data_IF_720036952160
#
_entry.id   IF_720036952160
#
_cell.length_a   1.000
_cell.length_b   1.000
_cell.length_c   1.000
_cell.angle_alpha   90.00
_cell.angle_beta   90.00
_cell.angle_gamma   90.00
#
_symmetry.space_group_name_H-M   'P 1'
#
loop_
_entity.id
_entity.type
_entity.pdbx_description
1 polymer ?
#
# COMPACT_ATOMS: atom_id res chain seq x y z
N UNK A 1 -36.83 -29.70 -8.98
CA UNK A 1 -35.12 -29.75 -9.44
C UNK A 1 -35.22 -28.35 -10.47
N UNK A 2 -34.53 -27.42 -10.03
CA UNK A 2 -34.34 -26.33 -11.13
C UNK A 2 -32.87 -26.45 -11.76
N UNK A 3 -33.35 -26.73 -13.31
CA UNK A 3 -32.39 -26.17 -13.86
C UNK A 3 -31.77 -24.69 -13.77
N UNK A 4 -30.30 -25.24 -14.02
CA UNK A 4 -29.56 -24.04 -14.51
C UNK A 4 -29.39 -23.63 -15.63
N UNK A 5 -30.24 -22.75 -16.27
CA UNK A 5 -29.84 -21.99 -17.15
C UNK A 5 -28.09 -21.13 -17.02
N UNK A 6 -27.27 -21.10 -17.94
CA UNK A 6 -25.97 -21.15 -18.11
C UNK A 6 -26.03 -19.74 -18.59
N UNK A 7 -26.16 -18.59 -18.55
CA UNK A 7 -26.13 -16.99 -18.59
C UNK A 7 -24.73 -16.89 -19.86
N UNK A 8 -25.07 -17.35 -21.12
CA UNK A 8 -23.93 -16.70 -22.51
C UNK A 8 -24.19 -15.63 -21.79
N UNK A 9 -22.72 -14.48 -22.32
CA UNK A 9 -21.93 -13.19 -22.03
C UNK A 9 -21.90 -13.36 -23.43
N UNK A 10 -23.10 -11.98 -24.17
CA UNK A 10 -22.86 -11.71 -25.25
C UNK A 10 -21.99 -10.71 -25.50
N UNK A 11 -21.26 -10.45 -26.17
CA UNK A 11 -19.44 -9.45 -25.53
C UNK A 11 -20.77 -8.27 -26.45
N UNK A 12 -20.74 -7.34 -25.91
CA UNK A 12 -20.82 -5.91 -26.35
C UNK A 12 -19.42 -5.52 -26.53
N UNK A 13 -19.06 -4.97 -27.83
CA UNK A 13 -18.06 -4.59 -28.80
C UNK A 13 -18.01 -3.06 -28.28
N UNK A 14 -17.68 -2.55 -26.78
CA UNK A 14 -17.40 -0.94 -26.39
C UNK A 14 -16.12 -0.65 -26.91
N UNK A 15 -16.29 0.68 -27.68
CA UNK A 15 -15.53 1.23 -28.74
C UNK A 15 -14.75 2.66 -27.66
N UNK A 16 -15.06 2.47 -26.96
CA UNK A 16 -13.69 3.51 -26.04
C UNK A 16 -12.89 2.78 -24.88
N UNK A 17 -11.21 2.79 -25.35
CA UNK A 17 -10.13 2.06 -24.60
C UNK A 17 -10.08 2.03 -22.87
N UNK A 18 -11.28 2.07 -22.33
CA UNK A 18 -11.32 2.47 -20.87
C UNK A 18 -11.33 1.13 -20.21
N UNK A 19 -11.24 -0.10 -20.53
CA UNK A 19 -10.96 -1.32 -19.96
C UNK A 19 -10.02 -1.26 -19.67
N UNK A 20 -8.78 -1.27 -20.68
CA UNK A 20 -7.20 -1.19 -20.07
C UNK A 20 -7.00 -0.57 -18.72
N UNK A 21 -7.76 0.72 -18.25
CA UNK A 21 -7.75 1.34 -17.37
C UNK A 21 -8.19 0.84 -15.69
N UNK A 22 -9.70 0.11 -16.24
CA UNK A 22 -10.24 -0.65 -15.16
C UNK A 22 -9.15 -1.95 -14.44
N UNK A 23 -8.57 -2.20 -15.61
CA UNK A 23 -7.54 -3.99 -15.25
C UNK A 23 -6.38 -3.67 -14.63
N UNK A 24 -5.71 -2.18 -14.19
CA UNK A 24 -4.53 -2.38 -13.64
C UNK A 24 -4.95 -1.69 -12.03
N UNK A 25 -6.19 -1.73 -11.72
CA UNK A 25 -5.81 -1.22 -10.45
C UNK A 25 -6.16 -2.24 -9.42
N UNK A 26 -6.05 -3.35 -9.90
CA UNK A 26 -5.99 -4.26 -9.06
C UNK A 26 -4.84 -5.48 -7.86
N UNK A 27 -3.43 -3.99 -8.65
CA UNK A 27 -2.75 -4.65 -8.01
C UNK A 27 -1.80 -4.28 -7.13
N UNK A 28 -2.50 -2.93 -6.13
CA UNK A 28 -1.67 -2.21 -5.65
C UNK A 28 -2.22 -2.38 -3.76
N UNK A 29 -3.53 -2.98 -3.28
CA UNK A 29 -4.10 -2.77 -1.88
C UNK A 29 -4.60 -4.03 -2.50
N UNK A 30 -3.91 -5.29 -2.08
CA UNK A 30 -4.88 -6.24 -1.35
C UNK A 30 -5.77 -6.14 -1.18
N UNK A 31 -6.99 -6.63 -1.96
CA UNK A 31 -8.49 -6.44 -0.86
C UNK A 31 -8.47 -7.85 0.21
N UNK A 32 -8.10 -7.70 1.57
CA UNK A 32 -7.62 -8.93 1.74
C UNK A 32 -7.91 -10.32 1.66
N UNK A 33 -6.82 -11.09 2.18
CA UNK A 33 -6.64 -12.43 1.25
C UNK A 33 -8.07 -13.01 2.06
N UNK A 34 -8.48 -12.65 3.21
CA UNK A 34 -8.93 -13.19 4.39
C UNK A 34 -9.76 -11.96 5.19
N UNK A 35 -10.72 -12.44 5.78
CA UNK A 35 -12.14 -11.67 6.49
C UNK A 35 -11.49 -12.05 7.69
N UNK A 36 -11.53 -11.50 8.67
CA UNK A 36 -11.74 -11.55 10.30
C UNK A 36 -12.81 -11.40 11.44
N UNK A 37 -13.64 -11.92 11.22
CA UNK A 37 -14.32 -12.25 12.23
C UNK A 37 -14.08 -12.62 13.45
N UNK A 38 -14.90 -11.13 14.23
CA UNK A 38 -14.24 -11.23 15.67
C UNK A 38 -16.14 -11.49 16.16
N UNK A 39 -16.27 -12.00 17.19
CA UNK A 39 -17.75 -12.65 17.19
C UNK A 39 -17.76 -12.27 18.98
N UNK A 40 -17.33 -11.09 19.06
CA UNK A 40 -17.12 -10.41 20.84
C UNK A 40 -18.46 -9.56 20.57
N UNK A 41 -19.56 -9.77 21.52
CA UNK A 41 -20.41 -8.87 21.78
C UNK A 41 -20.14 -7.55 22.32
N UNK A 42 -20.06 -6.17 21.89
CA UNK A 42 -20.05 -5.54 22.24
C UNK A 42 -19.04 -4.29 22.30
N UNK A 43 -18.44 -4.54 21.20
CA UNK A 43 -17.34 -3.75 20.86
C UNK A 43 -17.84 -2.19 20.43
N UNK A 44 -17.24 -1.60 21.15
CA UNK A 44 -17.38 -0.06 21.20
C UNK A 44 -16.87 0.96 20.90
N UNK A 45 -16.56 1.41 19.31
CA UNK A 45 -15.97 2.98 19.08
C UNK A 45 -15.15 2.39 17.83
N UNK A 46 -14.00 2.57 17.70
CA UNK A 46 -13.13 2.48 16.49
C UNK A 46 -12.42 1.71 17.07
N UNK A 47 -11.69 0.51 15.78
CA UNK A 47 -10.31 0.14 16.59
C UNK A 47 -9.47 0.75 16.38
N UNK A 48 -8.21 0.19 17.55
CA UNK A 48 -7.07 1.19 17.27
C UNK A 48 -5.84 -0.16 16.28
N UNK A 49 -4.50 0.90 15.98
CA UNK A 49 -3.59 0.28 15.33
C UNK A 49 -2.16 0.41 15.73
N UNK A 50 -1.39 -0.23 15.68
CA UNK A 50 -0.02 -0.07 16.74
C UNK A 50 0.52 -1.32 17.00
N UNK A 51 2.11 -1.37 16.71
CA UNK A 51 2.94 -2.04 17.12
C UNK A 51 3.23 -2.84 18.86
N UNK A 52 2.56 -3.48 19.53
CA UNK A 52 2.70 -3.76 20.69
C UNK A 52 3.05 -5.20 21.30
N UNK A 53 3.62 -5.63 19.99
CA UNK A 53 4.51 -7.05 20.36
C UNK A 53 5.71 -6.73 19.83
N UNK A 54 6.56 -5.54 19.53
CA UNK A 54 7.40 -5.25 19.10
C UNK A 54 8.20 -5.59 18.08
N UNK A 55 7.30 -6.43 16.91
CA UNK A 55 7.94 -7.16 16.21
C UNK A 55 7.38 -6.42 14.46
N UNK A 56 7.98 -5.57 14.62
CA UNK A 56 7.62 -4.24 13.55
C UNK A 56 6.29 -4.34 12.79
N UNK A 57 5.46 -4.83 12.90
CA UNK A 57 3.88 -4.71 12.57
C UNK A 57 2.72 -4.53 13.75
N UNK A 58 2.17 -3.39 13.20
CA UNK A 58 0.94 -2.96 13.68
C UNK A 58 -0.15 -3.83 13.96
N UNK A 59 -0.34 -4.46 15.43
CA UNK A 59 -1.23 -5.16 15.52
C UNK A 59 -2.83 -4.78 15.73
N UNK A 60 -4.17 -5.39 15.73
CA UNK A 60 -5.39 -5.17 16.01
C UNK A 60 -5.51 -4.88 17.79
N UNK A 61 -5.97 -3.41 17.93
CA UNK A 61 -6.46 -3.37 19.45
C UNK A 61 -8.06 -2.35 18.95
N UNK A 62 -8.58 -3.44 20.15
CA UNK A 62 -10.27 -3.63 19.98
C UNK A 62 -10.80 -2.92 21.81
N UNK A 63 -10.91 -2.22 21.55
CA UNK A 63 -11.79 -1.16 22.89
C UNK A 63 -13.15 -2.07 22.81
N UNK A 64 -13.53 -2.35 23.89
CA UNK A 64 -15.10 -2.90 24.18
C UNK A 64 -16.16 -1.95 25.26
N UNK A 65 -16.79 -2.37 24.96
CA UNK A 65 -17.90 -1.71 26.41
C UNK A 65 -17.60 -2.06 27.39
N UNK A 66 -17.27 -1.03 28.91
CA UNK A 66 -16.44 -1.47 30.10
C UNK A 66 -15.10 -1.09 30.18
N UNK A 67 -14.57 -0.96 28.78
CA UNK A 67 -13.29 -0.59 28.84
C UNK A 67 -12.38 -1.77 28.97
N UNK A 68 -12.87 -3.30 28.84
CA UNK A 68 -11.75 -3.79 27.96
C UNK A 68 -11.07 -3.84 26.92
N UNK A 69 -10.14 -4.25 26.86
CA UNK A 69 -8.70 -4.11 25.42
C UNK A 69 -8.28 -5.70 24.96
N UNK A 70 -8.94 -6.12 23.96
CA UNK A 70 -8.68 -7.35 23.08
C UNK A 70 -7.25 -6.54 21.94
N UNK A 71 -6.57 -7.55 21.59
CA UNK A 71 -5.56 -7.48 20.92
C UNK A 71 -5.36 -8.36 20.44
N UNK A 72 -5.23 -8.68 18.86
CA UNK A 72 -5.06 -9.30 17.61
C UNK A 72 -4.05 -9.07 17.38
N UNK A 73 -2.80 -9.85 17.61
CA UNK A 73 -1.07 -9.72 17.22
C UNK A 73 -1.86 -9.97 15.24
N UNK A 74 -0.88 -9.19 14.63
CA UNK A 74 -0.26 -9.03 13.07
C UNK A 74 0.25 -10.31 12.58
N UNK A 75 -0.29 -11.29 12.04
CA UNK A 75 0.56 -12.08 11.12
C UNK A 75 1.19 -12.27 9.83
N UNK A 76 0.69 -10.42 9.39
CA UNK A 76 1.52 -10.11 7.98
C UNK A 76 0.37 -9.86 6.73
N UNK A 77 -0.60 -10.97 7.42
CA UNK A 77 -1.65 -10.82 6.32
C UNK A 77 -3.17 -11.47 7.13
N UNK A 78 -3.42 -11.13 8.05
CA UNK A 78 -4.40 -11.27 8.73
C UNK A 78 -3.95 -11.22 10.49
N UNK A 79 -5.10 -11.37 11.68
CA UNK A 79 -4.79 -11.16 12.53
C UNK A 79 -5.03 -12.26 13.62
N UNK A 80 -4.14 -12.24 14.97
CA UNK A 80 -4.52 -14.00 15.52
C UNK A 80 -6.17 -13.75 16.07
N UNK A 81 -6.34 -15.13 16.79
CA UNK A 81 -7.84 -14.79 17.80
C UNK A 81 -7.56 -13.39 18.56
N UNK A 82 -8.60 -12.68 18.57
CA UNK A 82 -7.89 -11.65 19.53
C UNK A 82 -8.22 -12.22 20.77
N UNK A 83 -7.28 -11.99 21.96
CA UNK A 83 -7.63 -12.13 23.49
C UNK A 83 -7.36 -10.86 24.11
N UNK A 84 -7.93 -11.30 25.37
CA UNK A 84 -8.07 -9.68 26.35
C UNK A 84 -7.00 -9.32 27.00
N UNK A 85 -6.24 -8.54 26.36
CA UNK A 85 -4.43 -8.02 27.54
C UNK A 85 -4.87 -7.18 28.49
N UNK A 86 -6.18 -6.49 28.29
CA UNK A 86 -6.80 -5.61 29.94
C UNK A 86 -7.67 -5.55 30.00
N UNK A 87 -8.24 -5.00 31.32
CA UNK A 87 -9.60 -5.29 31.48
C UNK A 87 -10.09 -3.78 32.04
N UNK A 88 -11.17 -2.97 31.42
CA UNK A 88 -11.86 -1.84 32.26
C UNK A 88 -10.80 -0.95 32.43
N UNK A 89 -10.20 -0.64 31.08
CA UNK A 89 -8.94 0.66 31.48
C UNK A 89 -9.37 1.45 30.09
N UNK A 90 -9.62 1.32 28.72
CA UNK A 90 -9.70 1.79 27.57
C UNK A 90 -11.32 3.20 28.15
N UNK A 91 -11.21 4.85 28.52
CA UNK A 91 -12.02 5.29 28.58
C UNK A 91 -12.72 5.61 27.35
N UNK A 92 -13.45 7.02 27.38
CA UNK A 92 -14.17 7.64 26.26
C UNK A 92 -13.08 7.84 24.87
N UNK A 93 -12.07 8.18 25.26
CA UNK A 93 -11.12 8.40 24.01
C UNK A 93 -9.53 7.50 24.48
N UNK A 94 -9.38 6.59 24.03
CA UNK A 94 -8.00 5.66 23.88
C UNK A 94 -7.29 5.72 22.63
N UNK A 95 -6.00 5.81 22.58
CA UNK A 95 -5.11 5.74 21.73
C UNK A 95 -3.92 4.92 21.50
N UNK A 96 -3.07 5.02 21.12
CA UNK A 96 -1.91 3.84 20.69
C UNK A 96 -0.72 4.43 20.70
N UNK A 97 0.48 4.46 21.21
CA UNK A 97 1.63 4.83 20.88
C UNK A 97 3.18 4.65 21.78
N UNK A 98 4.15 4.71 21.60
CA UNK A 98 5.20 3.82 22.44
C UNK A 98 6.02 5.66 23.11
N UNK A 99 5.06 5.61 24.48
CA UNK A 99 5.02 6.87 25.37
C UNK A 99 6.34 6.08 26.19
N UNK A 100 7.34 4.95 26.67
CA UNK A 100 8.09 5.00 26.90
C UNK A 100 9.68 4.74 26.12
N UNK A 101 9.55 4.53 25.10
CA UNK A 101 10.56 4.65 24.06
C UNK A 101 11.06 3.23 24.44
N UNK A 102 10.56 1.93 24.39
CA UNK A 102 11.03 0.58 24.31
C UNK A 102 10.73 0.05 22.75
N UNK A 103 10.01 0.76 22.00
CA UNK A 103 9.73 0.36 21.06
C UNK A 103 8.93 -0.28 20.47
N UNK A 104 7.51 -0.54 21.92
CA UNK A 104 6.09 -1.17 21.81
C UNK A 104 5.46 -0.01 22.11
N UNK A 105 3.88 0.12 20.66
CA UNK A 105 3.47 0.93 21.73
C UNK A 105 2.16 0.27 22.57
N UNK A 106 2.10 1.95 23.47
CA UNK A 106 1.60 1.50 24.46
C UNK A 106 -0.06 2.04 24.34
N UNK A 107 -0.75 1.70 25.92
CA UNK A 107 -2.04 2.25 25.89
C UNK A 107 -2.14 3.91 26.20
N UNK A 108 -2.32 5.23 25.70
CA UNK A 108 -2.93 5.92 26.18
C UNK A 108 -4.76 6.47 26.58
N UNK A 109 -4.77 6.59 27.61
CA UNK A 109 -6.10 6.55 27.67
C UNK A 109 -6.72 7.91 28.32
N UNK A 110 -7.81 8.72 28.04
CA UNK A 110 -8.37 10.00 28.42
C UNK A 110 -9.44 9.82 28.75
N UNK A 111 -9.81 10.30 30.88
CA UNK A 111 -10.95 10.30 31.15
C UNK A 111 -11.80 12.04 30.98
N UNK A 112 -12.88 11.81 30.66
CA UNK A 112 -13.42 13.04 30.52
C UNK A 112 -13.75 14.10 31.91
N UNK A 113 -13.36 15.30 31.38
CA UNK A 113 -13.21 16.51 32.03
C UNK A 113 -13.27 18.23 32.27
N UNK A 114 -13.93 18.60 32.59
CA UNK A 114 -13.76 20.25 32.65
C UNK A 114 -13.13 21.05 32.96
N UNK A 115 -12.29 20.20 33.73
CA UNK A 115 -10.26 21.13 33.41
C UNK A 115 -10.40 21.71 34.46
N UNK A 116 -10.94 22.23 35.54
CA UNK A 116 -10.20 23.43 36.67
C UNK A 116 -9.91 23.32 37.71
N UNK A 117 -9.56 21.79 38.28
CA UNK A 117 -9.37 20.76 39.43
C UNK A 117 -8.53 19.86 39.34
N UNK A 118 -7.27 19.55 40.00
CA UNK A 118 -6.39 18.85 39.62
C UNK A 118 -7.17 16.95 39.78
N UNK A 119 -7.29 16.14 39.12
CA UNK A 119 -7.42 15.07 38.90
C UNK A 119 -9.12 15.24 37.90
N UNK A 120 -9.01 15.71 37.14
CA UNK A 120 -10.21 16.03 36.45
C UNK A 120 -9.25 15.86 34.96
N UNK A 121 -9.94 15.47 34.19
CA UNK A 121 -9.44 15.02 32.93
C UNK A 121 -8.19 13.99 32.82
N UNK A 122 -8.17 13.00 33.70
CA UNK A 122 -6.79 12.20 33.93
C UNK A 122 -6.21 11.53 32.70
N UNK A 123 -5.03 11.34 32.58
CA UNK A 123 -4.72 11.04 31.25
C UNK A 123 -4.27 9.37 31.98
N UNK A 124 -4.16 8.32 31.74
CA UNK A 124 -3.88 7.35 31.84
C UNK A 124 -2.68 6.02 30.76
N UNK A 125 -2.00 5.75 31.45
CA UNK A 125 -0.94 4.69 30.34
C UNK A 125 -1.28 3.53 30.72
N UNK A 126 -1.26 2.37 29.77
CA UNK A 126 -1.22 0.92 30.17
C UNK A 126 -0.08 0.53 28.90
N UNK A 127 1.23 0.70 30.00
CA UNK A 127 2.80 0.30 28.87
C UNK A 127 2.80 -0.90 28.09
N UNK A 128 2.58 -1.40 27.11
CA UNK A 128 2.88 -2.85 26.54
C UNK A 128 4.15 -3.80 27.13
N UNK A 129 3.67 -4.90 27.38
CA UNK A 129 4.74 -5.89 27.56
C UNK A 129 5.21 -6.85 26.71
N UNK A 130 4.47 -6.91 25.32
CA UNK A 130 4.54 -7.61 24.35
C UNK A 130 3.47 -9.04 23.87
N UNK A 131 2.86 -8.98 25.78
CA UNK A 131 2.19 -10.23 25.76
C UNK A 131 0.54 -9.58 26.30
N UNK A 132 0.74 -8.27 26.81
CA UNK A 132 -0.43 -7.83 27.46
C UNK A 132 -0.06 -6.53 28.02
N UNK A 133 -0.95 -5.87 28.72
CA UNK A 133 -0.50 -4.17 29.15
C UNK A 133 -0.48 -4.53 30.43
N UNK A 134 0.15 -3.13 31.41
CA UNK A 134 0.87 -2.94 32.59
C UNK A 134 0.40 -1.82 32.65
N UNK A 135 -1.00 -1.13 33.47
CA UNK A 135 -2.14 -0.38 33.89
C UNK A 135 -0.70 0.76 34.87
N UNK A 136 0.06 1.37 34.61
CA UNK A 136 0.24 2.36 35.03
C UNK A 136 -0.38 3.59 35.92
N UNK A 137 -1.90 3.66 35.84
CA UNK A 137 -2.51 4.63 36.73
C UNK A 137 -2.18 5.62 35.75
N UNK A 138 -2.64 6.92 36.42
CA UNK A 138 -2.48 7.96 36.26
C UNK A 138 -0.89 8.81 35.99
N UNK A 139 -0.69 8.84 34.80
CA UNK A 139 0.49 9.88 33.53
C UNK A 139 0.51 11.18 34.01
N UNK A 140 -0.72 12.09 33.72
CA UNK A 140 -1.05 13.26 33.83
C UNK A 140 -2.26 13.96 34.02
N UNK A 141 -2.86 14.57 34.14
CA UNK A 141 -4.12 15.37 34.81
C UNK A 141 -4.73 17.13 33.97
N UNK A 142 -5.38 17.10 34.09
CA UNK A 142 -5.64 18.63 33.35
C UNK A 142 -5.90 18.75 31.60
N UNK A 143 -5.03 17.28 30.97
CA UNK A 143 -5.07 17.71 29.79
C UNK A 143 -6.29 16.32 28.81
N UNK A 144 -6.60 16.68 27.12
CA UNK A 144 -7.55 16.33 27.03
C UNK A 144 -9.13 16.88 27.45
N UNK A 145 -9.27 18.33 27.62
CA UNK A 145 -10.72 18.79 28.58
C UNK A 145 -11.60 18.96 27.35
N UNK A 146 -12.39 19.07 27.93
CA UNK A 146 -13.83 19.48 27.03
C UNK A 146 -13.81 20.27 25.86
N UNK A 147 -13.99 19.93 24.52
CA UNK A 147 -13.72 21.28 23.58
C UNK A 147 -12.13 20.79 22.96
N UNK A 148 -11.55 19.96 23.60
CA UNK A 148 -10.27 19.86 22.86
C UNK A 148 -10.26 18.44 22.07
N UNK A 149 -9.45 18.42 21.14
CA UNK A 149 -8.80 17.10 20.10
C UNK A 149 -7.58 16.48 20.77
N UNK A 150 -7.39 15.05 20.96
CA UNK A 150 -6.34 15.20 21.64
C UNK A 150 -5.27 13.95 20.52
N UNK A 151 -4.35 14.33 20.66
CA UNK A 151 -3.45 13.02 19.78
C UNK A 151 -2.24 12.91 20.64
N UNK A 152 -1.78 11.69 20.07
CA UNK A 152 -0.07 11.55 21.23
C UNK A 152 0.52 11.27 19.33
N UNK A 153 2.16 11.61 19.91
CA UNK A 153 3.11 11.65 18.82
C UNK A 153 4.29 12.07 19.18
N UNK A 154 5.02 11.80 18.73
CA UNK A 154 6.82 12.33 19.09
C UNK A 154 7.05 13.83 18.90
N UNK A 155 6.74 14.75 19.41
CA UNK A 155 6.99 15.89 18.55
C UNK A 155 8.23 16.64 19.12
N UNK A 156 9.06 16.14 19.97
CA UNK A 156 10.26 16.27 20.29
C UNK A 156 11.66 16.07 19.85
N UNK A 157 11.12 14.34 19.62
CA UNK A 157 12.31 13.64 18.71
C UNK A 157 13.07 13.01 19.33
N UNK A 158 12.73 12.59 21.01
CA UNK A 158 13.47 11.55 21.82
C UNK A 158 13.00 9.99 21.89
N UNK A 159 12.08 10.05 20.79
CA UNK A 159 11.52 8.38 21.17
C UNK A 159 10.65 8.56 21.25
N UNK A 160 9.88 9.57 22.16
CA UNK A 160 8.43 8.78 23.02
C UNK A 160 7.32 9.66 22.39
N UNK A 161 5.99 9.33 22.19
CA UNK A 161 5.38 9.89 21.86
C UNK A 161 4.69 10.84 23.05
N UNK A 162 4.44 12.09 22.80
CA UNK A 162 4.42 13.53 23.69
C UNK A 162 2.29 13.18 23.55
N UNK A 163 1.90 14.02 24.88
CA UNK A 163 0.66 14.19 24.44
C UNK A 163 0.59 15.53 23.73
N UNK A 164 -0.77 15.71 22.72
CA UNK A 164 -1.07 17.28 22.34
C UNK A 164 -2.38 17.00 22.13
N UNK A 165 -2.87 17.93 22.30
CA UNK A 165 -4.16 18.72 22.60
C UNK A 165 -4.54 20.21 21.69
N UNK A 166 -5.26 20.10 20.96
CA UNK A 166 -5.51 21.00 19.99
C UNK A 166 -7.14 21.86 20.71
N UNK A 167 -7.10 23.21 20.89
CA UNK A 167 -8.24 23.76 21.12
C UNK A 167 -8.50 24.41 20.31
N UNK A 168 -10.07 24.23 19.46
CA UNK A 168 -10.30 24.65 18.28
C UNK A 168 -10.92 26.09 18.12
N UNK A 169 -11.79 26.30 19.53
CA UNK A 169 -12.18 27.64 19.68
C UNK A 169 -11.14 29.01 20.42
N UNK A 170 -9.44 28.36 20.37
CA UNK A 170 -9.13 29.34 20.34
C UNK A 170 -7.69 29.46 19.66
N UNK A 171 -7.47 28.03 19.01
CA UNK A 171 -5.97 27.95 18.09
C UNK A 171 -5.23 27.04 19.11
N UNK A 172 -4.89 27.36 19.85
CA UNK A 172 -3.93 26.67 21.29
C UNK A 172 -3.85 25.15 20.99
N UNK A 173 -2.54 25.20 21.17
CA UNK A 173 -2.30 23.70 20.63
C UNK A 173 -1.26 23.42 22.18
N UNK A 174 -1.54 22.32 22.99
CA UNK A 174 -0.46 22.50 23.97
C UNK A 174 -0.48 21.08 24.20
N UNK A 175 1.55 20.40 24.65
CA UNK A 175 1.86 19.41 24.72
C UNK A 175 2.16 19.13 26.00
N UNK A 176 2.23 17.88 26.28
CA UNK A 176 2.58 17.66 27.68
C UNK A 176 3.71 16.45 27.22
N UNK A 177 4.58 16.64 27.62
CA UNK A 177 6.07 15.86 27.53
C UNK A 177 6.14 14.44 27.93
N UNK A 178 6.25 13.30 27.02
CA UNK A 178 6.69 12.04 28.27
C UNK A 178 8.11 11.62 28.65
N UNK A 179 8.39 11.27 29.77
CA UNK A 179 9.25 10.93 30.40
C UNK A 179 10.00 9.71 30.40
N UNK A 180 8.82 8.47 29.66
CA UNK A 180 9.16 7.41 29.32
C UNK A 180 8.53 6.80 31.29
N UNK A 181 7.59 7.68 32.25
CA UNK A 181 7.38 6.79 33.47
C UNK A 181 5.67 8.33 33.59
N UNK A 182 5.62 9.49 33.13
CA UNK A 182 4.76 10.29 33.32
C UNK A 182 4.94 11.30 31.91
N UNK A 183 3.83 12.10 32.09
CA UNK A 183 3.97 13.29 30.90
C UNK A 183 4.57 14.46 32.10
N UNK A 184 5.17 15.51 31.63
CA UNK A 184 5.57 16.64 32.60
C UNK A 184 4.27 17.96 32.25
N UNK A 185 4.51 18.77 32.31
CA UNK A 185 4.05 20.45 32.44
C UNK A 185 3.16 20.71 31.10
N UNK A 186 1.84 20.34 31.24
CA UNK A 186 0.55 20.50 29.97
C UNK A 186 1.13 22.16 29.44
N UNK A 187 1.83 22.61 28.59
CA UNK A 187 2.43 23.85 27.83
C UNK A 187 1.86 24.28 26.68
N UNK A 188 1.18 25.02 26.02
CA UNK A 188 1.43 26.26 25.23
C UNK A 188 2.68 26.12 24.41
N UNK A 189 2.54 25.25 23.21
CA UNK A 189 3.50 25.06 22.04
C UNK A 189 3.02 25.89 20.85
N UNK A 190 2.01 26.06 20.68
CA UNK A 190 1.24 26.81 19.28
C UNK A 190 0.04 27.04 19.44
N UNK A 191 0.26 28.32 18.96
CA UNK A 191 -0.99 29.64 19.39
C UNK A 191 -2.45 30.00 18.63
N UNK A 192 -1.90 29.23 17.31
CA UNK A 192 -3.09 29.48 16.10
C UNK A 192 -3.15 28.42 15.51
N UNK A 193 -3.47 27.29 15.26
CA UNK A 193 -3.67 26.15 14.62
C UNK A 193 -4.72 25.41 15.33
N UNK A 194 -5.68 24.43 14.12
CA UNK A 194 -6.22 23.57 14.32
C UNK A 194 -8.06 24.58 14.78
N UNK A 195 -8.41 25.14 14.14
CA UNK A 195 -9.11 26.14 14.57
C UNK A 195 -10.51 25.47 14.10
N UNK A 196 -12.12 25.98 14.65
CA UNK A 196 -13.37 26.08 14.21
C UNK A 196 -13.51 24.22 13.75
N UNK A 197 -13.79 23.91 12.62
CA UNK A 197 -14.19 22.65 11.99
C UNK A 197 -13.07 21.90 11.51
N UNK A 198 -11.89 23.03 11.84
CA UNK A 198 -10.43 21.83 11.35
C UNK A 198 -10.52 20.16 11.73
N UNK A 199 -10.09 19.43 11.03
CA UNK A 199 -9.91 17.74 11.89
C UNK A 199 -8.02 18.14 11.65
N UNK A 200 -7.56 17.68 13.11
CA UNK A 200 -6.04 17.97 13.27
C UNK A 200 -5.72 16.27 13.61
N UNK A 201 -4.37 16.12 13.23
CA UNK A 201 -3.52 15.21 13.52
C UNK A 201 -1.92 15.92 13.69
N UNK A 202 -1.29 14.81 14.04
CA UNK A 202 0.15 14.64 13.77
C UNK A 202 0.52 13.43 13.23
N UNK A 203 2.32 13.34 12.58
CA UNK A 203 3.25 12.81 12.02
C UNK A 203 4.44 13.47 11.61
N UNK A 204 5.45 12.96 11.12
CA UNK A 204 6.81 13.48 10.72
C UNK A 204 6.34 14.16 8.98
N UNK A 205 5.68 15.03 9.00
CA UNK A 205 5.91 15.40 7.26
C UNK A 205 7.25 15.86 6.75
N UNK A 206 8.14 15.93 7.74
CA UNK A 206 9.52 16.49 6.84
C UNK A 206 10.85 15.56 6.91
N UNK A 207 10.71 14.16 7.90
CA UNK A 207 11.54 12.98 8.02
C UNK A 207 12.33 13.75 8.59
N UNK A 208 12.47 14.72 10.07
CA UNK A 208 12.61 14.37 10.57
C UNK A 208 13.13 13.84 12.09
N UNK A 209 12.52 13.03 11.96
CA UNK A 209 11.76 12.19 13.39
C UNK A 209 11.15 13.10 14.37
N UNK A 210 10.47 13.63 14.01
CA UNK A 210 9.49 14.50 14.86
C UNK A 210 8.07 14.43 14.62
N UNK A 211 7.17 14.40 14.78
CA UNK A 211 5.92 15.04 14.56
C UNK A 211 5.49 16.23 14.49
N UNK A 212 4.89 16.45 13.82
CA UNK A 212 4.85 17.89 12.91
C UNK A 212 3.05 17.90 13.16
N UNK A 213 2.84 19.15 13.01
CA UNK A 213 0.83 19.27 13.18
C UNK A 213 0.21 19.45 11.88
N UNK A 214 -0.99 18.43 11.68
CA UNK A 214 -1.48 18.71 10.41
C UNK A 214 -2.99 19.46 10.86
N UNK A 215 -3.65 20.09 9.96
CA UNK A 215 -4.95 20.52 10.00
C UNK A 215 -5.75 20.23 8.56
N UNK A 216 -6.92 19.45 8.52
CA UNK A 216 -7.60 19.52 7.32
C UNK A 216 -8.97 20.58 7.05
N UNK A 217 -8.73 21.30 6.02
CA UNK A 217 -10.20 22.29 6.26
C UNK A 217 -11.03 21.52 5.78
N UNK A 218 -12.09 20.87 6.00
CA UNK A 218 -13.17 20.21 5.57
C UNK A 218 -14.38 21.28 4.78
N UNK A 219 -14.62 21.97 5.48
CA UNK A 219 -14.99 23.40 5.67
C UNK A 219 -14.52 24.57 5.74
N UNK A 220 -14.93 25.64 5.06
CA UNK A 220 -14.16 26.60 5.39
C UNK A 220 -14.58 27.96 4.90
N UNK A 221 -15.28 28.86 6.04
CA UNK A 221 -15.69 29.86 5.94
C UNK A 221 -15.48 30.70 4.58
N UNK A 222 -14.05 31.06 4.74
CA UNK A 222 -13.49 32.25 3.79
C UNK A 222 -13.03 31.78 2.51
N UNK A 223 -13.29 30.32 2.00
CA UNK A 223 -13.38 29.92 0.27
C UNK A 223 -12.15 28.75 0.27
N UNK A 224 -11.21 28.85 1.20
CA UNK A 224 -9.94 27.92 1.52
C UNK A 224 -10.65 26.43 1.73
N UNK A 225 -11.73 25.86 1.53
CA UNK A 225 -12.52 24.62 1.44
C UNK A 225 -11.00 23.33 0.81
N UNK A 226 -10.17 22.67 1.48
CA UNK A 226 -9.92 21.76 1.14
C UNK A 226 -8.80 21.90 1.91
N UNK A 227 -8.10 22.64 1.91
CA UNK A 227 -6.50 23.31 2.25
C UNK A 227 -6.01 22.21 3.66
N UNK A 228 -4.90 21.44 3.40
CA UNK A 228 -3.91 21.22 4.77
C UNK A 228 -2.58 21.95 4.86
N UNK A 229 -3.00 22.34 6.38
CA UNK A 229 -1.96 23.33 6.67
C UNK A 229 -0.97 21.97 7.53
N UNK A 230 -0.16 22.41 7.70
CA UNK A 230 1.05 21.91 8.45
C UNK A 230 2.10 22.81 9.35
N UNK A 231 2.08 22.46 10.32
CA UNK A 231 3.19 23.77 10.98
C UNK A 231 4.66 22.52 11.83
N UNK A 232 5.75 22.56 11.11
CA UNK A 232 7.27 22.13 11.51
C UNK A 232 6.94 22.37 13.29
N UNK A 233 7.64 21.06 13.73
CA UNK A 233 8.24 20.85 15.27
C UNK A 233 9.28 21.14 15.04
N UNK A 234 10.10 22.07 15.79
CA UNK A 234 11.14 22.56 16.05
C UNK A 234 11.71 21.70 17.53
N UNK A 235 11.08 20.80 17.73
CA UNK A 235 11.02 20.17 18.92
C UNK A 235 11.42 20.96 20.24
N UNK A 236 11.21 22.12 20.47
CA UNK A 236 10.56 22.63 21.39
C UNK A 236 9.38 23.50 21.56
N UNK A 237 8.73 23.49 20.12
CA UNK A 237 7.20 24.68 19.50
C UNK A 237 7.12 24.27 18.24
N UNK A 238 6.71 24.49 17.97
CA UNK A 238 6.24 24.94 16.10
C UNK A 238 6.12 26.49 15.59
N UNK A 239 6.61 26.14 14.53
CA UNK A 239 6.76 27.09 13.00
C UNK A 239 5.51 27.55 12.74
N UNK A 240 5.42 28.64 12.31
CA UNK A 240 4.80 29.14 11.56
C UNK A 240 3.83 28.26 10.78
N UNK A 241 2.37 28.12 10.94
CA UNK A 241 1.70 27.09 9.91
C UNK A 241 1.42 27.46 8.46
N UNK A 242 1.84 26.66 7.43
CA UNK A 242 1.78 26.86 5.82
C UNK A 242 0.99 25.99 5.08
N UNK A 243 0.51 26.51 4.28
CA UNK A 243 -0.46 25.38 3.14
C UNK A 243 0.33 24.44 2.91
N UNK A 244 -0.04 22.74 3.05
CA UNK A 244 1.00 22.00 2.20
C UNK A 244 0.34 21.25 1.30
N UNK A 245 -1.02 21.53 1.10
CA UNK A 245 -1.94 21.01 0.03
C UNK A 245 -3.80 21.90 0.39
N UNK A 246 -3.78 22.01 -1.11
CA UNK A 246 -5.25 22.64 -1.49
C UNK A 246 -6.35 22.05 -2.22
N UNK A 247 -6.96 20.53 -1.90
CA UNK A 247 -8.13 20.21 -2.13
C UNK A 247 -7.75 18.42 -1.19
N UNK A 248 -8.10 18.93 -0.56
CA UNK A 248 -8.11 17.46 0.33
C UNK A 248 -8.84 17.47 1.58
N UNK A 249 -9.62 16.77 1.87
CA UNK A 249 -10.61 16.17 3.24
C UNK A 249 -11.71 16.73 3.39
N UNK A 250 -12.38 17.20 1.83
CA UNK A 250 -13.63 18.30 1.92
C UNK A 250 -14.97 17.54 2.67
N UNK A 251 -15.89 18.04 3.02
CA UNK A 251 -16.93 18.12 3.94
C UNK A 251 -17.12 16.71 4.38
N UNK A 252 -17.63 15.35 4.64
CA UNK A 252 -17.76 14.23 5.18
C UNK A 252 -16.53 13.17 4.42
N UNK A 253 -15.61 13.48 3.60
CA UNK A 253 -14.37 12.73 3.38
C UNK A 253 -14.16 12.30 5.09
N UNK A 254 -13.52 11.37 4.56
CA UNK A 254 -12.43 10.78 6.11
C UNK A 254 -10.75 10.99 5.60
N UNK A 255 -10.22 11.45 6.77
CA UNK A 255 -8.42 11.53 5.95
C UNK A 255 -8.10 11.05 7.43
N UNK A 256 -6.78 11.19 7.34
CA UNK A 256 -5.53 10.57 8.05
C UNK A 256 -4.59 10.80 7.36
N UNK A 257 -3.08 10.85 8.28
CA UNK A 257 -2.01 10.88 7.95
C UNK A 257 -0.95 9.71 8.66
N UNK A 258 -0.25 9.77 7.68
CA UNK A 258 0.84 8.17 7.96
C UNK A 258 1.57 8.12 6.85
N UNK A 259 2.54 7.05 6.84
CA UNK A 259 3.68 7.11 6.02
C UNK A 259 3.24 6.27 5.07
N UNK A 260 2.67 6.60 3.96
CA UNK A 260 1.69 5.71 2.78
C UNK A 260 2.94 4.92 1.46
N UNK A 261 3.83 5.96 1.56
CA UNK A 261 5.12 5.19 0.58
C UNK A 261 6.45 4.49 1.38
N UNK A 262 6.31 4.64 2.42
CA UNK A 262 7.36 3.98 3.26
C UNK A 262 8.72 4.62 3.18
N UNK A 263 8.58 5.94 3.04
CA UNK A 263 10.05 6.91 2.87
C UNK A 263 10.51 7.29 3.98
N UNK A 264 9.38 7.20 5.24
CA UNK A 264 10.08 7.93 6.55
C UNK A 264 8.98 8.69 6.75
N UNK A 265 8.61 9.32 5.96
CA UNK A 265 7.61 10.81 5.73
C UNK A 265 5.92 10.31 6.44
N UNK A 266 5.63 11.45 7.26
CA UNK A 266 3.91 11.16 7.16
C UNK A 266 3.28 11.62 6.02
N UNK A 267 2.48 10.80 5.03
CA UNK A 267 1.93 11.38 3.91
C UNK A 267 0.20 11.80 4.29
N UNK A 268 -0.29 12.04 3.88
CA UNK A 268 -2.07 12.40 3.93
C UNK A 268 -3.23 11.47 2.68
N UNK A 269 -3.62 11.02 3.18
CA UNK A 269 -4.69 10.31 2.58
C UNK A 269 -6.61 10.58 3.02
N UNK A 270 -7.58 10.47 1.92
CA UNK A 270 -8.63 10.98 2.13
C UNK A 270 -9.23 9.55 1.78
N UNK A 271 -10.48 9.19 2.55
CA UNK A 271 -11.35 8.48 1.79
C UNK A 271 -12.67 8.69 1.53
N UNK A 272 -13.25 8.68 0.30
CA UNK A 272 -14.24 9.78 -0.12
C UNK A 272 -15.62 8.63 -0.83
N UNK A 273 -16.40 8.82 -0.02
CA UNK A 273 -17.67 7.87 -0.40
C UNK A 273 -18.30 7.80 -2.08
N UNK A 274 -18.01 7.05 -2.47
CA UNK A 274 -18.63 7.40 -4.38
C UNK A 274 -20.05 7.16 -3.66
N UNK A 275 -21.14 8.09 -4.65
CA UNK A 275 -22.37 8.19 -4.67
C UNK A 275 -22.90 7.51 -5.45
N UNK A 276 -24.13 6.78 -4.81
CA UNK A 276 -24.71 5.93 -5.56
C UNK A 276 -24.18 4.20 -5.85
N UNK A 277 -22.99 4.01 -6.03
CA UNK A 277 -22.45 2.84 -5.77
C UNK A 277 -22.01 2.19 -4.45
N UNK A 278 -22.31 2.62 -3.43
CA UNK A 278 -22.34 2.60 -1.95
C UNK A 278 -20.43 2.38 -1.77
N UNK A 279 -19.47 2.05 -2.56
CA UNK A 279 -18.08 2.22 -1.99
C UNK A 279 -17.22 3.28 -1.46
N UNK A 280 -16.39 3.46 -1.59
CA UNK A 280 -15.25 4.46 -0.81
C UNK A 280 -14.07 4.61 -2.22
N UNK A 281 -13.89 5.28 -2.39
CA UNK A 281 -12.54 6.15 -3.37
C UNK A 281 -11.10 6.14 -2.08
N UNK A 282 -10.24 5.97 -2.26
CA UNK A 282 -9.13 6.20 -1.46
C UNK A 282 -8.25 6.96 -2.24
N UNK A 283 -7.53 8.35 -1.74
CA UNK A 283 -6.91 9.52 -2.39
C UNK A 283 -5.29 9.33 -1.19
N UNK A 284 -4.30 9.31 -2.20
CA UNK A 284 -3.30 9.57 -1.03
C UNK A 284 -2.25 10.91 -1.82
N UNK A 285 -1.61 11.81 -1.05
CA UNK A 285 -0.96 12.72 -1.64
C UNK A 285 0.30 12.61 -0.76
N UNK A 286 1.49 12.44 -1.33
CA UNK A 286 2.71 12.53 -0.92
C UNK A 286 3.38 13.55 -0.27
N UNK A 287 4.16 13.21 0.93
CA UNK A 287 5.31 14.22 1.35
C UNK A 287 6.49 14.61 0.90
N UNK A 288 6.92 15.66 0.24
CA UNK A 288 8.20 16.10 -0.05
C UNK A 288 9.09 16.44 0.60
N UNK A 289 8.49 16.78 1.80
CA UNK A 289 9.04 17.04 3.33
C UNK A 289 9.01 18.15 3.30
N UNK A 290 8.42 19.37 2.45
CA UNK A 290 7.91 21.01 2.40
C UNK A 290 6.54 20.86 2.26
N UNK A 291 5.62 19.94 1.71
CA UNK A 291 4.22 20.04 1.01
C UNK A 291 3.80 18.78 0.64
N UNK A 292 2.26 18.76 0.36
CA UNK A 292 1.91 17.54 -0.06
C UNK A 292 1.85 17.69 -1.69
N UNK A 293 2.49 16.56 -2.27
CA UNK A 293 2.05 16.42 -3.73
C UNK A 293 1.27 15.49 -3.93
N UNK A 294 0.14 15.98 -4.75
CA UNK A 294 -0.48 14.91 -5.28
C UNK A 294 0.11 14.28 -6.43
N UNK A 295 0.50 13.02 -5.64
CA UNK A 295 1.19 11.55 -6.56
C UNK A 295 -0.10 11.36 -7.89
N UNK A 296 0.65 12.05 -9.21
CA UNK A 296 -0.21 11.47 -10.39
C UNK A 296 -0.56 10.80 -10.58
N UNK A 297 -1.94 10.64 -11.01
CA UNK A 297 -3.15 10.35 -10.36
C UNK A 297 -3.30 9.11 -9.36
N UNK A 298 -2.59 8.91 -8.58
CA UNK A 298 -2.89 7.58 -7.57
C UNK A 298 -4.19 7.61 -6.80
N UNK A 299 -4.92 7.11 -8.05
CA UNK A 299 -6.26 6.99 -7.29
C UNK A 299 -6.77 5.49 -7.19
N UNK A 300 -7.35 5.41 -5.87
CA UNK A 300 -7.22 4.11 -5.36
C UNK A 300 -9.24 3.77 -5.54
N UNK A 301 -9.11 3.24 -6.72
CA UNK A 301 -10.39 2.83 -6.65
C UNK A 301 -10.93 1.02 -6.37
N UNK A 302 -11.21 0.85 -5.18
CA UNK A 302 -11.42 -0.63 -4.52
C UNK A 302 -12.88 -0.22 -3.95
N UNK A 303 -13.80 -0.79 -3.72
CA UNK A 303 -15.21 -1.06 -2.80
C UNK A 303 -14.89 -1.59 -1.66
N UNK A 304 -13.91 -1.00 -0.82
CA UNK A 304 -13.97 -0.64 0.52
C UNK A 304 -15.09 -1.20 1.26
N UNK A 305 -14.78 -2.02 2.39
CA UNK A 305 -16.36 -2.70 2.76
C UNK A 305 -16.33 -1.78 4.36
N UNK A 306 -17.44 -0.89 4.39
CA UNK A 306 -17.60 -0.88 6.30
C UNK A 306 -16.86 0.63 6.60
N UNK A 307 -16.67 0.79 7.35
CA UNK A 307 -16.59 2.23 8.14
C UNK A 307 -14.90 1.75 8.25
N UNK A 308 -14.50 3.10 8.16
CA UNK A 308 -12.77 3.05 8.88
C UNK A 308 -12.65 3.21 10.14
N UNK A 309 -11.56 2.20 10.30
CA UNK A 309 -11.02 2.74 11.67
C UNK A 309 -9.61 2.83 12.18
N UNK A 310 -8.45 2.91 11.33
CA UNK A 310 -7.34 3.47 11.37
C UNK A 310 -6.04 3.18 10.20
N UNK A 311 -4.77 3.66 10.35
CA UNK A 311 -3.72 3.57 9.67
C UNK A 311 -2.77 3.22 10.32
N UNK A 312 -1.63 2.23 9.42
CA UNK A 312 -0.15 1.95 10.29
C UNK A 312 0.39 0.82 9.29
N UNK A 313 1.15 0.17 9.45
CA UNK A 313 1.89 -0.88 8.92
C UNK A 313 1.73 -2.57 9.39
N UNK A 314 0.70 -2.59 8.61
CA UNK A 314 -0.03 -3.94 9.64
C UNK A 314 0.83 -5.22 9.33
N UNK A 315 1.04 -4.95 8.03
CA UNK A 315 1.93 -6.12 7.28
C UNK A 315 3.34 -6.09 7.42
N UNK A 316 3.98 -5.46 7.91
CA UNK A 316 5.49 -4.71 8.40
C UNK A 316 6.34 -4.78 7.02
N UNK A 317 5.75 -4.01 6.29
CA UNK A 317 6.45 -3.87 4.83
C UNK A 317 7.07 -2.29 4.69
N UNK A 318 6.98 -1.43 5.67
CA UNK A 318 7.35 -0.71 6.29
C UNK A 318 6.39 0.98 5.21
N UNK A 319 5.12 0.62 5.19
CA UNK A 319 4.33 0.96 4.43
C UNK A 319 2.89 1.43 5.50
N UNK A 320 2.61 2.59 5.70
CA UNK A 320 0.86 2.53 6.60
C UNK A 320 -0.27 1.54 5.34
N UNK A 321 -0.84 1.06 5.88
CA UNK A 321 -2.22 0.14 5.40
C UNK A 321 -3.28 0.63 5.95
N UNK A 322 -4.64 0.49 5.26
CA UNK A 322 -5.65 0.18 5.77
C UNK A 322 -6.38 -0.36 6.92
N UNK A 323 -6.87 -0.01 8.08
CA UNK A 323 -7.60 -1.03 8.77
C UNK A 323 -9.07 -0.66 8.61
N UNK A 324 -10.24 -1.35 7.95
CA UNK A 324 -11.55 -0.90 7.81
C UNK A 324 -12.23 -2.14 8.77
N UNK A 325 -13.62 -1.72 9.49
CA UNK A 325 -14.59 -2.70 9.64
C UNK A 325 -16.08 -2.70 9.50
N UNK A 326 -16.91 -3.81 9.57
CA UNK A 326 -18.04 -3.37 9.24
C UNK A 326 -18.55 -4.17 10.35
N UNK A 327 -19.34 -3.28 10.70
CA UNK A 327 -20.50 -3.67 11.99
C UNK A 327 -22.04 -3.58 10.92
N UNK A 328 -22.55 -4.70 11.36
CA UNK A 328 -24.23 -5.46 10.74
C UNK A 328 -24.81 -4.73 11.43
N UNK A 329 -24.95 -4.62 12.83
CA UNK A 329 -25.63 -4.26 14.09
C UNK A 329 -24.82 -4.60 15.20
N UNK A 330 -25.20 -4.22 16.50
CA UNK A 330 -24.80 -3.98 17.69
C UNK A 330 -24.50 -5.77 18.51
N UNK A 331 -25.25 -6.49 17.75
CA UNK A 331 -25.29 -7.60 18.17
C UNK A 331 -24.57 -8.98 17.16
N UNK A 332 -24.13 -8.46 15.91
CA UNK A 332 -23.40 -9.02 15.41
C UNK A 332 -21.83 -9.00 15.22
N UNK A 333 -21.24 -10.18 14.62
CA UNK A 333 -19.66 -9.81 14.90
C UNK A 333 -18.84 -8.83 13.72
N UNK A 334 -18.22 -8.76 14.41
CA UNK A 334 -17.45 -6.99 13.70
C UNK A 334 -16.33 -8.00 12.77
N UNK A 335 -16.59 -7.24 11.88
CA UNK A 335 -15.25 -7.59 10.57
C UNK A 335 -14.40 -6.95 10.43
N UNK A 336 -13.10 -7.44 10.49
CA UNK A 336 -12.06 -6.44 10.01
C UNK A 336 -11.16 -6.74 8.70
N UNK A 337 -10.97 -5.78 8.40
CA UNK A 337 -10.04 -5.82 7.16
C UNK A 337 -9.05 -4.92 7.04
N UNK A 338 -7.47 -5.81 6.40
CA UNK A 338 -6.55 -5.32 6.88
C UNK A 338 -6.11 -5.09 5.07
N UNK A 339 -6.48 -3.80 4.57
CA UNK A 339 -5.68 -3.64 2.88
C UNK A 339 -4.46 -3.04 3.09
N UNK A 340 -3.26 -3.91 2.87
CA UNK A 340 -1.88 -3.77 2.39
C UNK A 340 -1.67 -2.68 1.75
N UNK A 341 -1.22 -2.28 2.07
CA UNK A 341 -0.57 -0.61 1.17
C UNK A 341 0.78 -1.76 0.01
N UNK A 342 0.78 -1.40 -1.37
CA UNK A 342 2.11 -1.89 -1.59
C UNK A 342 2.53 -1.25 -2.45
N UNK A 343 4.47 -1.01 -2.51
CA UNK A 343 5.15 -0.35 -3.07
C UNK A 343 4.18 -0.28 -4.47
N UNK A 344 4.17 0.88 -5.36
CA UNK A 344 3.71 1.47 -6.28
C UNK A 344 4.68 0.23 -7.14
N UNK A 345 4.34 -0.96 -7.85
CA UNK A 345 4.61 -1.34 -9.52
C UNK A 345 5.46 -0.42 -9.81
N UNK A 346 6.54 0.15 -9.94
CA UNK A 346 7.80 0.98 -10.37
C UNK A 346 6.79 1.80 -11.47
N UNK A 347 6.85 2.96 -11.91
CA UNK A 347 6.58 3.09 -13.18
C UNK A 347 7.24 3.18 -14.33
N UNK A 348 8.33 2.47 -13.75
CA UNK A 348 9.04 1.05 -14.56
C UNK A 348 8.60 0.20 -14.23
N UNK A 349 7.99 -1.02 -14.97
CA UNK A 349 7.87 -2.82 -14.30
C UNK A 349 8.89 -2.65 -13.43
N UNK A 350 9.03 -3.45 -12.70
CA UNK A 350 9.83 -4.15 -11.44
C UNK A 350 11.21 -4.00 -12.07
N UNK A 351 12.23 -3.53 -11.95
CA UNK A 351 13.86 -4.38 -11.59
C UNK A 351 13.86 -5.70 -12.11
N UNK A 352 12.98 -6.16 -13.04
CA UNK A 352 13.91 -7.27 -14.00
C UNK A 352 15.33 -6.80 -13.97
N UNK A 353 16.46 -6.85 -13.45
CA UNK A 353 17.49 -6.44 -14.05
C UNK A 353 17.13 -6.14 -15.60
N UNK A 354 17.30 -4.81 -15.65
CA UNK A 354 16.56 -4.08 -16.53
C UNK A 354 16.23 -5.29 -17.78
N UNK A 355 15.40 -5.79 -18.37
CA UNK A 355 14.79 -6.98 -18.94
C UNK A 355 15.99 -7.07 -20.21
N UNK A 356 17.25 -7.85 -20.01
CA UNK A 356 18.62 -7.03 -20.83
C UNK A 356 17.85 -7.07 -21.96
N UNK A 357 18.07 -5.73 -21.89
CA UNK A 357 17.11 -4.98 -23.51
C UNK A 357 17.70 -5.93 -24.23
N UNK A 358 16.85 -6.95 -24.81
CA UNK A 358 17.27 -8.04 -25.52
C UNK A 358 17.22 -9.52 -25.01
N UNK A 359 18.07 -10.69 -25.45
CA UNK A 359 18.21 -12.08 -25.29
C UNK A 359 19.34 -12.61 -25.27
N UNK A 360 19.87 -13.37 -24.30
CA UNK A 360 21.41 -13.74 -24.07
C UNK A 360 20.96 -15.20 -25.33
N UNK A 361 20.72 -16.00 -25.47
CA UNK A 361 20.65 -16.99 -26.44
C UNK A 361 19.22 -17.02 -26.84
N UNK A 362 18.94 -17.18 -28.48
CA UNK A 362 18.01 -17.64 -28.77
C UNK A 362 17.96 -19.40 -29.13
N UNK A 363 16.90 -20.53 -28.67
CA UNK A 363 16.64 -21.46 -28.95
C UNK A 363 15.43 -22.18 -29.69
N UNK A 364 16.50 -22.86 -30.98
CA UNK A 364 14.79 -23.21 -32.04
C UNK A 364 14.61 -24.44 -31.91
N UNK A 365 13.70 -24.75 -31.67
CA UNK A 365 13.36 -25.81 -32.04
C UNK A 365 12.15 -26.50 -33.05
N UNK A 366 13.20 -27.63 -33.97
CA UNK A 366 11.97 -27.89 -34.98
C UNK A 366 11.31 -29.09 -34.26
N UNK A 367 9.77 -28.71 -34.68
CA UNK A 367 8.65 -29.66 -34.34
C UNK A 367 7.50 -29.34 -35.04
N UNK A 368 8.35 -29.30 -36.90
CA UNK A 368 7.46 -29.78 -37.85
C UNK A 368 6.82 -30.77 -37.78
N UNK A 369 5.30 -30.58 -37.88
CA UNK A 369 4.30 -32.18 -38.06
C UNK A 369 4.77 -33.05 -38.79
N UNK A 370 5.26 -32.34 -40.21
CA UNK A 370 5.31 -33.13 -41.43
C UNK A 370 7.34 -34.09 -40.95
N UNK A 371 8.01 -33.58 -40.25
CA UNK A 371 9.65 -33.82 -39.80
C UNK A 371 10.19 -33.24 -40.96
N UNK A 372 10.47 -32.23 -41.09
CA UNK A 372 10.90 -31.72 -42.27
C UNK A 372 12.53 -31.38 -41.51
N UNK A 373 13.43 -30.80 -42.68
CA UNK A 373 14.68 -30.27 -42.18
C UNK A 373 13.91 -28.72 -42.49
N UNK A 374 15.03 -28.00 -41.24
CA UNK A 374 14.82 -26.61 -41.45
C UNK A 374 15.79 -25.65 -41.70
N UNK A 375 16.56 -24.25 -41.91
CA UNK A 375 17.71 -23.90 -42.03
C UNK A 375 17.05 -22.34 -41.58
N UNK A 376 18.38 -22.28 -40.34
CA UNK A 376 18.04 -20.87 -39.94
C UNK A 376 19.58 -20.04 -40.20
N UNK A 377 18.80 -18.52 -40.80
CA UNK A 377 19.36 -17.69 -41.19
C UNK A 377 19.70 -16.47 -40.31
N UNK A 378 20.68 -15.93 -39.95
CA UNK A 378 21.12 -15.20 -39.18
C UNK A 378 20.98 -13.50 -39.75
N UNK A 379 20.27 -12.14 -39.75
CA UNK A 379 21.02 -11.36 -40.63
C UNK A 379 21.39 -10.24 -39.62
N UNK A 380 21.92 -9.15 -39.44
CA UNK A 380 22.64 -8.18 -38.73
C UNK A 380 21.31 -7.12 -39.25
N UNK A 381 20.65 -6.60 -38.16
CA UNK A 381 19.57 -5.95 -38.15
C UNK A 381 19.53 -4.63 -38.70
N UNK A 382 20.79 -3.87 -38.52
CA UNK A 382 20.92 -2.14 -38.99
C UNK A 382 21.74 -2.75 -40.25
N UNK A 383 22.65 -3.27 -40.74
CA UNK A 383 23.46 -3.64 -42.09
C UNK A 383 22.90 -4.19 -43.22
N UNK A 384 21.71 -5.49 -42.66
CA UNK A 384 21.03 -6.56 -43.67
C UNK A 384 21.78 -7.39 -43.99
N UNK A 385 23.54 -7.45 -43.55
CA UNK A 385 24.56 -8.19 -43.89
C UNK A 385 23.99 -9.59 -43.27
N UNK A 386 24.43 -10.95 -43.63
CA UNK A 386 24.23 -12.32 -43.38
C UNK A 386 25.44 -12.53 -42.29
N UNK A 387 24.86 -12.99 -41.00
CA UNK A 387 26.05 -13.24 -39.75
C UNK A 387 25.64 -15.25 -39.70
N UNK A 388 24.73 -15.77 -40.43
CA UNK A 388 24.67 -17.04 -39.41
C UNK A 388 23.95 -17.82 -41.00
N UNK A 389 24.37 -18.89 -41.84
CA UNK A 389 23.91 -20.15 -42.13
C UNK A 389 23.87 -21.64 -41.56
N UNK A 390 22.61 -21.83 -40.98
CA UNK A 390 23.31 -22.80 -39.94
C UNK A 390 23.23 -24.22 -40.14
N UNK A 391 23.28 -24.50 -41.26
CA UNK A 391 22.78 -25.66 -42.19
C UNK A 391 21.19 -26.16 -41.65
N UNK A 392 21.07 -27.74 -42.11
CA UNK A 392 20.00 -28.18 -41.64
C UNK A 392 20.08 -28.53 -40.02
N UNK A 393 18.74 -27.90 -39.50
CA UNK A 393 17.68 -28.25 -38.14
C UNK A 393 17.18 -29.70 -38.46
N UNK A 394 17.22 -30.89 -38.56
CA UNK A 394 16.49 -31.75 -38.31
C UNK A 394 15.28 -31.72 -36.91
N UNK A 395 14.12 -32.73 -37.72
CA UNK A 395 12.93 -32.77 -36.39
C UNK A 395 13.38 -33.30 -35.44
N UNK A 396 12.30 -33.06 -34.03
CA UNK A 396 13.32 -33.13 -33.26
C UNK A 396 12.05 -33.91 -31.50
N UNK A 397 11.14 -34.87 -32.56
CA UNK A 397 10.08 -35.95 -32.08
C UNK A 397 11.09 -36.76 -31.84
N UNK A 398 10.18 -37.49 -30.48
CA UNK A 398 10.80 -38.54 -30.33
C UNK A 398 10.25 -39.57 -30.69
N UNK A 399 10.63 -41.48 -30.35
CA UNK A 399 9.68 -42.24 -31.29
C UNK A 399 8.68 -42.40 -30.40
N UNK A 400 8.24 -41.44 -29.63
CA UNK A 400 6.70 -41.65 -28.77
C UNK A 400 5.79 -40.76 -29.45
N UNK A 401 6.45 -39.52 -30.51
CA UNK A 401 5.77 -38.55 -30.88
C UNK A 401 5.81 -37.45 -29.98
N UNK A 402 6.39 -37.22 -29.03
CA UNK A 402 6.67 -35.98 -28.08
C UNK A 402 7.73 -34.88 -28.67
N UNK A 403 7.33 -33.93 -28.76
CA UNK A 403 8.67 -32.62 -29.17
C UNK A 403 8.41 -31.74 -28.20
N UNK A 404 9.18 -30.98 -28.01
CA UNK A 404 10.20 -31.33 -28.20
C UNK A 404 11.36 -32.17 -26.91
N UNK A 405 11.60 -33.51 -28.10
CA UNK A 405 11.83 -34.69 -27.05
C UNK A 405 13.61 -35.52 -27.63
N UNK A 406 13.84 -35.38 -28.59
CA UNK A 406 15.23 -35.19 -29.05
C UNK A 406 16.18 -34.87 -29.82
N UNK A 407 17.29 -34.34 -29.90
CA UNK A 407 18.34 -33.72 -30.76
C UNK A 407 18.72 -32.56 -29.83
N UNK A 408 19.75 -31.65 -30.28
CA UNK A 408 19.83 -30.09 -29.18
C UNK A 408 19.28 -29.09 -30.38
N UNK A 409 18.66 -28.07 -29.85
CA UNK A 409 18.28 -27.25 -30.19
C UNK A 409 19.07 -26.49 -30.94
N UNK A 410 18.61 -25.53 -32.00
CA UNK A 410 19.77 -24.86 -32.65
C UNK A 410 20.12 -23.22 -31.86
N UNK A 411 21.20 -23.14 -31.48
CA UNK A 411 21.19 -21.98 -30.61
C UNK A 411 22.09 -20.62 -31.14
N UNK A 412 21.80 -19.44 -30.94
CA UNK A 412 22.45 -18.69 -31.33
C UNK A 412 22.92 -17.50 -30.06
N UNK A 413 23.81 -17.08 -29.70
CA UNK A 413 24.09 -15.83 -28.77
C UNK A 413 24.37 -14.46 -29.13
N UNK A 414 22.94 -13.88 -29.53
CA UNK A 414 23.47 -12.23 -29.96
C UNK A 414 24.01 -11.64 -28.83
N UNK A 415 25.34 -10.32 -29.51
CA UNK A 415 26.01 -9.66 -28.97
C UNK A 415 25.02 -8.54 -28.21
N UNK A 416 25.55 -8.31 -27.22
CA UNK A 416 24.64 -7.02 -26.18
C UNK A 416 24.91 -5.90 -26.98
N UNK A 417 23.19 -5.40 -26.90
CA UNK A 417 22.61 -3.86 -27.68
C UNK A 417 22.86 -3.86 -29.39
N UNK A 418 23.34 -5.13 -29.98
CA UNK A 418 22.85 -5.49 -31.33
C UNK A 418 21.60 -5.80 -31.83
N UNK A 419 21.09 -5.66 -32.91
CA UNK A 419 20.04 -6.39 -33.52
C UNK A 419 20.21 -7.43 -34.74
N UNK A 420 19.52 -8.42 -34.69
CA UNK A 420 19.37 -9.59 -35.67
C UNK A 420 18.15 -9.92 -35.86
N UNK A 421 17.88 -10.18 -37.67
CA UNK A 421 16.59 -10.96 -38.16
C UNK A 421 17.50 -12.12 -38.10
N UNK A 422 16.06 -13.34 -37.38
CA UNK A 422 16.10 -14.41 -37.77
C UNK A 422 15.40 -15.36 -38.74
N UNK A 423 15.22 -15.94 -39.30
CA UNK A 423 14.84 -16.09 -40.74
C UNK A 423 14.68 -17.57 -40.25
N UNK A 424 13.76 -18.33 -39.91
CA UNK A 424 13.55 -20.11 -40.39
C UNK A 424 12.92 -20.44 -41.52
N UNK A 425 13.52 -20.95 -42.17
CA UNK A 425 13.22 -21.65 -43.61
C UNK A 425 12.93 -22.85 -43.78
N UNK A 426 11.87 -23.43 -44.27
CA UNK A 426 11.50 -24.46 -44.60
C UNK A 426 11.53 -24.75 -46.39
N UNK A 427 12.37 -25.20 -46.93
CA UNK A 427 12.69 -25.55 -48.56
C UNK A 427 10.92 -25.89 -48.93
N UNK A 428 10.74 -26.84 -48.15
CA UNK A 428 9.38 -27.54 -48.66
C UNK A 428 8.05 -27.13 -48.57
N UNK A 429 8.15 -26.08 -48.02
CA UNK A 429 6.51 -24.89 -48.19
C UNK A 429 6.59 -24.89 -49.31
N UNK A 430 5.07 -24.55 -49.60
CA UNK A 430 4.20 -24.87 -51.23
C UNK A 430 4.80 -23.27 -51.69
N UNK A 431 5.56 -23.20 -52.68
CA UNK A 431 5.63 -22.33 -53.67
C UNK A 431 7.27 -21.65 -53.26
N UNK A 432 7.74 -22.38 -51.94
CA UNK A 432 9.42 -22.33 -51.82
C UNK A 432 10.38 -23.23 -52.62
N UNK A 433 10.40 -24.44 -52.55
CA UNK A 433 11.47 -24.75 -53.72
C UNK A 433 12.82 -24.83 -53.18
N UNK A 434 13.27 -23.68 -52.66
CA UNK A 434 14.76 -23.93 -52.31
C UNK A 434 14.73 -22.79 -50.57
N UNK A 435 16.34 -23.00 -50.60
CA UNK A 435 16.32 -22.59 -49.38
C UNK A 435 17.24 -21.16 -49.18
N UNK A 436 16.46 -20.37 -49.48
CA UNK A 436 16.69 -18.91 -49.73
C UNK A 436 15.78 -17.72 -48.98
N UNK A 437 16.21 -17.76 -47.70
CA UNK A 437 15.49 -16.77 -47.05
C UNK A 437 14.74 -15.24 -47.41
N UNK A 438 15.24 -14.92 -48.43
CA UNK A 438 14.77 -13.83 -49.49
C UNK A 438 13.31 -14.15 -49.89
N UNK A 439 13.47 -15.57 -50.24
CA UNK A 439 11.69 -15.71 -51.02
C UNK A 439 10.63 -15.85 -49.81
N UNK A 440 9.88 -15.01 -49.63
CA UNK A 440 8.89 -15.38 -48.84
C UNK A 440 8.01 -16.02 -48.51
N UNK A 441 7.68 -17.43 -49.87
CA UNK A 441 7.05 -18.71 -49.89
C UNK A 441 7.97 -19.73 -48.83
N UNK A 442 9.09 -19.12 -48.71
CA UNK A 442 10.45 -20.16 -47.93
C UNK A 442 10.02 -20.03 -46.26
N UNK A 443 9.93 -18.48 -46.12
CA UNK A 443 10.03 -18.30 -45.08
C UNK A 443 8.60 -18.95 -43.91
N UNK A 444 9.33 -19.86 -42.69
CA UNK A 444 8.57 -20.22 -42.21
C UNK A 444 8.12 -19.45 -40.76
N UNK A 445 8.94 -18.94 -40.15
CA UNK A 445 8.92 -17.84 -38.73
C UNK A 445 10.20 -16.78 -38.95
N UNK A 446 9.71 -15.58 -38.60
CA UNK A 446 10.51 -14.36 -38.65
C UNK A 446 10.52 -13.41 -37.30
N UNK A 447 11.57 -13.36 -36.97
CA UNK A 447 12.00 -12.90 -35.22
C UNK A 447 13.16 -11.80 -35.56
N UNK A 448 12.77 -10.68 -34.60
CA UNK A 448 13.84 -10.06 -34.57
C UNK A 448 14.05 -9.85 -33.10
N UNK A 449 14.94 -10.01 -32.94
CA UNK A 449 15.91 -10.03 -31.32
C UNK A 449 16.87 -8.79 -31.29
N UNK A 450 17.08 -8.24 -30.51
CA UNK A 450 18.17 -7.78 -29.97
C UNK A 450 18.88 -8.50 -28.79
N UNK A 451 20.27 -8.27 -28.83
CA UNK A 451 20.99 -8.91 -27.90
C UNK A 451 21.04 -8.31 -26.70
N UNK A 452 21.50 -9.22 -25.35
CA UNK A 452 21.64 -8.79 -24.48
C UNK A 452 22.26 -10.45 -23.54
N UNK A 453 23.18 -10.04 -22.88
CA UNK A 453 24.24 -11.40 -22.27
C UNK A 453 23.31 -11.72 -20.69
N UNK A 454 22.74 -10.36 -20.45
CA UNK A 454 22.01 -10.92 -19.04
C UNK A 454 20.59 -11.28 -19.44
N UNK A 455 20.10 -11.46 -20.48
CA UNK A 455 18.62 -11.44 -20.87
C UNK A 455 18.42 -12.84 -21.20
N UNK A 456 16.72 -13.30 -21.12
CA UNK A 456 16.58 -14.93 -20.92
C UNK A 456 16.77 -15.28 -22.13
N UNK A 457 17.11 -16.70 -22.42
CA UNK A 457 17.07 -17.55 -23.22
C UNK A 457 15.86 -17.62 -23.71
N UNK A 458 15.25 -17.11 -24.85
CA UNK A 458 13.98 -17.15 -26.43
C UNK A 458 13.92 -18.74 -26.86
N UNK A 459 13.18 -19.69 -26.03
CA UNK A 459 12.88 -20.84 -26.76
C UNK A 459 11.88 -21.27 -27.97
N UNK A 460 11.92 -21.23 -29.02
CA UNK A 460 11.44 -21.16 -29.77
C UNK A 460 10.60 -22.38 -30.20
N UNK A 461 9.90 -22.64 -30.43
CA UNK A 461 9.49 -24.05 -31.08
C UNK A 461 8.66 -23.76 -32.40
N UNK A 462 9.03 -24.62 -33.26
CA UNK A 462 8.23 -24.34 -34.98
C UNK A 462 7.34 -24.79 -34.88
N UNK A 463 6.18 -24.62 -34.63
CA UNK A 463 4.84 -25.74 -34.55
C UNK A 463 3.57 -25.32 -36.03
N UNK A 464 4.07 -26.30 -36.96
CA UNK A 464 2.85 -25.96 -37.81
C UNK A 464 2.43 -27.64 -38.47
N UNK A 465 1.16 -27.26 -39.18
CA UNK A 465 0.37 -28.59 -39.74
C UNK A 465 0.91 -28.65 -41.58
#
# INVERSE_FOLDING_TARGET
MVTTLGLVTTAESDVDGTTAVRQAAYEVLQPPDTWQIWDKPGHVGTPLFGDVDGDGRDDLIAPVAGGDVFVGLSLGFQFATPQQWLSGFCGPICQTADVDGDGRDDLVSYSWGTGTTSGSANVRVGLSTGTGFADQGVWNDGFCVTEQVCRVGDVDGDGRADLVAFTPNTGLVWISRSTGRSFGENAVRHNYFCIVTERCHVGDVDGDGRDDLVAFKPSSPDGQKGNVLWSRSTGTGFEAARTGHGFFCIDNEICSVADFDGDGRSDIMVLKQVPWEGTWELLVALSDGQQFTNATPFSWSTSIPGHFGATGDGDGDGRADLLTYVRDNSADPVRFYLAASKPTPPTDPPPIDPPASGISRVEINNCTVERRDLYVWVFDAATGGLVINSGALGHQYDDTGRCPAGGQPWDFNPDTGRAFDIVVVDPALIGCGVNDPSVQACQKQRLRVVGNDRGPVWKVVVPTA
#
